data_IF_761991989972
#
_entry.id   IF_761991989972
#
_cell.length_a   1.000
_cell.length_b   1.000
_cell.length_c   1.000
_cell.angle_alpha   90.00
_cell.angle_beta   90.00
_cell.angle_gamma   90.00
#
_symmetry.space_group_name_H-M   'P 1'
#
loop_
_entity.id
_entity.type
_entity.pdbx_description
1 polymer ?
#
# COMPACT_ATOMS: atom_id res chain seq x y z
N UNK A 1 -8.71 -6.45 -1.13
CA UNK A 1 -9.42 -6.18 0.34
C UNK A 1 -10.30 -4.62 0.06
N UNK A 2 -11.48 -3.71 0.42
CA UNK A 2 -11.83 -2.65 -0.14
C UNK A 2 -12.34 -1.81 0.80
N UNK A 3 -12.25 -2.14 2.22
CA UNK A 3 -12.48 -1.69 3.17
C UNK A 3 -11.57 -1.55 4.40
N UNK A 4 -11.23 -0.60 5.18
CA UNK A 4 -9.92 -0.39 6.12
C UNK A 4 -10.58 -1.60 7.11
N UNK A 5 -9.65 -2.11 8.01
CA UNK A 5 -8.11 -1.95 7.99
C UNK A 5 -7.72 -2.80 6.85
N UNK A 6 -6.48 -2.44 5.83
CA UNK A 6 -6.28 -2.88 4.71
C UNK A 6 -5.23 -4.00 5.33
N UNK A 7 -5.86 -4.82 5.49
CA UNK A 7 -4.64 -6.19 5.87
C UNK A 7 -5.30 -7.56 5.50
N UNK A 8 -3.88 -8.19 5.61
CA UNK A 8 -3.99 -10.03 5.46
C UNK A 8 -3.56 -10.81 6.22
N UNK A 9 -4.09 -12.09 6.83
CA UNK A 9 -3.71 -12.50 7.78
C UNK A 9 -3.30 -14.02 7.44
N UNK A 10 -2.14 -14.94 7.17
CA UNK A 10 -1.80 -16.08 6.53
C UNK A 10 -1.15 -16.60 7.31
N UNK A 11 -0.96 -18.02 7.16
CA UNK A 11 0.65 -18.78 7.69
C UNK A 11 1.24 -19.80 6.34
N UNK A 12 2.06 -19.26 6.84
CA UNK A 12 3.80 -20.19 5.76
C UNK A 12 4.98 -20.48 6.45
N UNK A 13 5.76 -20.87 5.42
CA UNK A 13 6.73 -21.84 5.92
C UNK A 13 8.40 -20.91 5.28
N UNK A 14 8.10 -19.97 3.94
CA UNK A 14 8.94 -19.32 3.43
C UNK A 14 8.95 -17.65 3.17
N UNK A 15 9.65 -17.16 2.99
CA UNK A 15 9.47 -15.23 2.87
C UNK A 15 9.27 -15.91 1.59
N UNK A 16 8.42 -14.46 0.29
CA UNK A 16 8.59 -14.00 -0.91
C UNK A 16 8.02 -12.97 -0.99
N UNK A 17 8.39 -12.16 -2.38
CA UNK A 17 8.07 -11.09 -2.73
C UNK A 17 6.53 -10.86 -3.17
N UNK A 18 5.97 -9.89 -2.52
CA UNK A 18 4.23 -9.87 -2.17
C UNK A 18 4.25 -8.82 -3.18
N UNK A 19 3.41 -9.00 -4.36
CA UNK A 19 3.17 -7.54 -5.02
C UNK A 19 1.82 -7.04 -4.26
N UNK A 20 1.81 -5.68 -3.62
CA UNK A 20 1.01 -4.66 -3.00
C UNK A 20 0.16 -4.00 -4.26
N UNK A 21 -0.64 -4.04 -5.07
CA UNK A 21 -1.46 -2.98 -5.48
C UNK A 21 -2.03 -2.22 -4.74
N UNK A 22 -1.84 -0.71 -5.21
CA UNK A 22 -2.84 0.01 -3.93
C UNK A 22 -3.83 1.09 -5.15
N UNK A 23 -4.86 1.08 -5.36
CA UNK A 23 -5.90 1.29 -6.10
C UNK A 23 -6.46 2.84 -5.45
N UNK A 24 -6.85 4.06 -6.14
CA UNK A 24 -6.64 5.66 -6.19
C UNK A 24 -8.23 5.61 -6.25
N UNK A 25 -8.91 6.52 -5.23
CA UNK A 25 -10.13 6.62 -6.10
C UNK A 25 -9.80 8.05 -7.08
N UNK A 26 -9.10 7.87 -7.57
CA UNK A 26 -9.06 8.23 -9.12
C UNK A 26 -9.53 8.37 -10.55
N UNK A 27 -10.13 9.37 -11.53
CA UNK A 27 -11.40 8.78 -12.39
C UNK A 27 -9.68 8.92 -13.47
N UNK A 28 -8.71 9.81 -13.20
CA UNK A 28 -8.04 9.56 -14.36
C UNK A 28 -6.28 8.29 -14.12
N UNK A 29 -5.58 8.91 -14.88
CA UNK A 29 -3.90 8.27 -14.40
C UNK A 29 -3.02 9.48 -13.56
N UNK A 30 -2.49 8.39 -12.15
CA UNK A 30 -2.67 6.94 -12.58
C UNK A 30 -3.64 6.14 -11.52
N UNK A 31 -4.36 5.05 -11.85
CA UNK A 31 -5.66 4.22 -11.30
C UNK A 31 -4.92 3.14 -10.01
N UNK A 32 -3.61 3.04 -10.45
CA UNK A 32 -3.30 2.39 -8.75
C UNK A 32 -1.49 2.76 -8.97
N UNK A 33 -0.68 1.88 -7.80
CA UNK A 33 0.75 1.95 -7.68
C UNK A 33 0.28 0.63 -7.44
N UNK A 34 2.19 -0.11 -7.46
CA UNK A 34 2.45 -1.51 -7.42
C UNK A 34 3.92 -1.33 -6.61
N UNK A 35 3.58 -1.82 -5.50
CA UNK A 35 4.81 -1.71 -4.72
C UNK A 35 4.95 -3.53 -4.55
N UNK A 36 6.22 -3.89 -4.90
CA UNK A 36 7.07 -5.43 -4.36
C UNK A 36 7.48 -4.93 -3.09
N UNK A 37 6.53 -5.85 -2.42
CA UNK A 37 7.27 -6.14 -0.48
C UNK A 37 7.35 -7.28 -0.26
N UNK A 38 8.77 -7.07 0.63
CA UNK A 38 9.49 -8.75 0.65
C UNK A 38 8.98 -9.26 2.36
N UNK A 39 8.22 -10.10 2.20
CA UNK A 39 7.65 -10.80 3.01
C UNK A 39 8.56 -11.99 3.66
N UNK A 40 9.56 -11.29 4.37
CA UNK A 40 10.55 -12.66 4.80
C UNK A 40 10.20 -13.27 6.23
N UNK A 41 10.50 -14.34 6.31
CA UNK A 41 10.49 -14.73 7.83
C UNK A 41 11.66 -15.42 8.28
N UNK A 42 11.71 -14.62 9.52
CA UNK A 42 12.72 -15.10 10.24
C UNK A 42 13.16 -16.35 11.14
N UNK A 43 13.79 -16.96 11.10
CA UNK A 43 13.98 -18.36 11.58
C UNK A 43 13.68 -18.38 13.31
N UNK A 44 14.19 -17.33 13.74
CA UNK A 44 14.51 -17.44 15.54
C UNK A 44 13.70 -16.53 16.11
N UNK A 45 13.05 -15.44 15.88
CA UNK A 45 12.54 -14.77 16.17
C UNK A 45 10.86 -14.11 15.25
N UNK A 46 10.16 -13.29 16.21
CA UNK A 46 8.91 -12.34 15.33
C UNK A 46 9.68 -11.07 15.11
N UNK A 47 8.80 -11.04 13.92
CA UNK A 47 9.25 -9.91 12.95
C UNK A 47 8.51 -8.85 13.35
N UNK A 48 8.41 -7.37 13.23
CA UNK A 48 7.87 -6.31 13.51
C UNK A 48 8.63 -5.63 12.00
N UNK A 49 8.18 -5.58 10.71
CA UNK A 49 9.11 -4.68 9.57
C UNK A 49 7.54 -3.80 9.46
N UNK A 50 8.59 -2.48 9.08
CA UNK A 50 7.26 -1.05 8.91
C UNK A 50 8.21 -0.53 7.96
N UNK A 51 7.15 -0.11 6.67
CA UNK A 51 7.92 0.63 5.41
C UNK A 51 7.42 1.85 4.86
N UNK A 52 7.68 2.79 5.05
CA UNK A 52 6.67 4.17 4.71
C UNK A 52 7.44 4.70 3.15
N UNK A 53 5.81 4.17 2.30
CA UNK A 53 6.47 4.92 1.12
C UNK A 53 5.84 7.04 0.63
N UNK A 54 6.37 7.45 -0.65
CA UNK A 54 5.82 9.01 -0.47
C UNK A 54 5.89 8.75 -2.08
N UNK A 55 4.58 9.07 -2.10
CA UNK A 55 3.99 9.80 -3.46
C UNK A 55 3.22 10.67 -3.73
N UNK A 56 3.99 11.19 -4.91
CA UNK A 56 3.95 12.66 -5.22
C UNK A 56 2.62 12.61 -6.73
N UNK A 57 1.98 13.55 -6.82
CA UNK A 57 0.81 13.46 -7.61
C UNK A 57 0.80 14.73 -8.45
N UNK A 58 1.19 14.87 -9.66
CA UNK A 58 1.31 16.31 -10.40
C UNK A 58 0.24 16.72 -10.73
N UNK A 59 -0.25 17.64 -10.61
CA UNK A 59 -1.56 18.36 -10.88
C UNK A 59 -2.86 17.40 -11.15
N UNK A 60 -3.09 16.93 -9.97
CA UNK A 60 -4.19 16.42 -9.33
C UNK A 60 -5.57 16.58 -10.47
N UNK A 61 -6.69 15.89 -10.34
CA UNK A 61 -7.97 16.41 -10.81
C UNK A 61 -8.23 17.42 -9.29
N UNK A 62 -9.15 18.21 -9.08
CA UNK A 62 -9.37 19.13 -8.02
C UNK A 62 -10.59 17.67 -6.90
N UNK A 63 -11.38 17.40 -7.92
CA UNK A 63 -11.76 16.00 -7.02
C UNK A 63 -11.09 14.66 -6.56
N UNK A 64 -10.08 14.80 -6.81
CA UNK A 64 -8.73 13.95 -6.27
C UNK A 64 -7.61 14.56 -5.61
N UNK A 65 -7.83 15.67 -5.45
CA UNK A 65 -7.07 16.78 -4.46
C UNK A 65 -7.43 16.62 -2.78
N UNK A 66 -8.94 17.09 -3.31
CA UNK A 66 -9.56 16.95 -2.18
C UNK A 66 -9.71 15.88 -1.21
N UNK A 67 -9.51 14.61 -1.77
CA UNK A 67 -9.51 13.58 -1.16
C UNK A 67 -8.16 13.32 -0.71
N UNK A 68 -6.88 13.80 -1.33
CA UNK A 68 -5.95 13.26 -0.61
C UNK A 68 -5.34 14.69 0.48
N UNK A 69 -5.88 15.71 0.33
CA UNK A 69 -5.57 16.57 1.53
C UNK A 69 -6.70 16.03 2.43
N UNK A 70 -7.95 15.62 2.28
CA UNK A 70 -8.74 15.10 3.25
C UNK A 70 -7.97 14.04 4.27
N UNK A 71 -7.08 13.11 3.83
CA UNK A 71 -6.35 11.82 4.07
C UNK A 71 -5.36 12.30 4.95
N UNK A 72 -4.60 13.04 4.57
CA UNK A 72 -3.31 13.76 4.87
C UNK A 72 -3.69 14.80 6.47
N UNK A 73 -4.97 14.95 6.98
CA UNK A 73 -5.51 15.36 8.19
C UNK A 73 -5.22 14.75 9.46
#
# INVERSE_FOLDING_TARGET
>A
VKVPPYFVSEMGYAGFDLPVEIFFKNKKKPKSVMFTYDLFLPVDKAIKSNRREKLTFQKPAKEFMDKLINAGK
#
